data_IF_452013341302
#
_entry.id   IF_452013341302
#
_cell.length_a   1.000
_cell.length_b   1.000
_cell.length_c   1.000
_cell.angle_alpha   90.00
_cell.angle_beta   90.00
_cell.angle_gamma   90.00
#
_symmetry.space_group_name_H-M   'P 1'
#
loop_
_entity.id
_entity.type
_entity.pdbx_description
1 polymer ?
#
# COMPACT_ATOMS: atom_id res chain seq x y z
N UNK A 1 -62.28 19.43 16.17
CA UNK A 1 -62.07 18.74 15.30
C UNK A 1 -60.87 19.13 14.00
N UNK A 2 -60.85 20.67 14.15
CA UNK A 2 -59.76 21.29 13.16
C UNK A 2 -58.56 21.18 13.98
N UNK A 3 -58.23 21.32 15.39
CA UNK A 3 -57.28 20.97 16.33
C UNK A 3 -56.64 19.99 16.09
N UNK A 4 -57.44 18.38 15.98
CA UNK A 4 -56.34 17.36 15.62
C UNK A 4 -55.89 17.18 14.55
N UNK A 5 -56.64 17.91 13.53
CA UNK A 5 -56.16 17.61 12.55
C UNK A 5 -54.86 18.58 11.98
N UNK A 6 -54.83 19.70 12.60
CA UNK A 6 -53.31 20.62 12.72
C UNK A 6 -52.13 19.73 13.52
N UNK A 7 -52.71 18.89 14.57
CA UNK A 7 -51.47 18.18 15.16
C UNK A 7 -50.78 17.06 14.31
N UNK A 8 -51.95 16.32 13.50
CA UNK A 8 -51.94 15.46 12.83
C UNK A 8 -50.73 16.02 11.65
N UNK A 9 -51.40 17.10 11.01
CA UNK A 9 -50.65 17.36 9.91
C UNK A 9 -49.21 18.00 10.31
N UNK A 10 -48.85 18.26 11.58
CA UNK A 10 -47.44 18.81 12.15
C UNK A 10 -46.55 17.24 12.85
N UNK A 11 -47.11 16.60 13.34
CA UNK A 11 -46.54 14.98 13.34
C UNK A 11 -46.10 14.15 11.97
N UNK A 12 -47.00 14.51 10.51
CA UNK A 12 -46.55 14.08 9.75
C UNK A 12 -45.23 14.60 9.18
N UNK A 13 -45.01 15.99 9.38
CA UNK A 13 -44.05 16.80 9.04
C UNK A 13 -42.88 16.15 9.75
N UNK A 14 -42.92 15.63 10.61
CA UNK A 14 -41.65 15.60 11.66
C UNK A 14 -41.24 13.62 11.19
N UNK A 15 -41.58 12.99 10.42
CA UNK A 15 -41.71 11.67 9.66
C UNK A 15 -40.35 12.20 8.48
N UNK A 16 -40.35 12.91 8.00
CA UNK A 16 -39.13 13.06 6.71
C UNK A 16 -37.48 12.40 6.52
N UNK A 17 -37.09 12.54 8.15
CA UNK A 17 -35.62 12.21 8.46
C UNK A 17 -35.61 11.17 8.19
N UNK A 18 -36.90 10.16 8.54
CA UNK A 18 -36.52 8.62 8.81
C UNK A 18 -36.44 7.94 7.49
N UNK A 19 -36.60 8.96 6.17
CA UNK A 19 -36.52 8.38 4.72
C UNK A 19 -34.96 8.59 4.31
N UNK A 20 -34.47 9.41 5.14
CA UNK A 20 -33.06 10.27 4.96
C UNK A 20 -32.07 9.19 5.17
N UNK A 21 -32.12 8.06 6.08
CA UNK A 21 -31.53 7.63 6.39
C UNK A 21 -30.38 6.93 5.75
N UNK A 22 -29.20 6.75 5.03
CA UNK A 22 -28.28 6.07 4.25
C UNK A 22 -28.15 4.99 4.79
N UNK A 23 -28.59 4.35 3.95
CA UNK A 23 -28.23 2.44 3.81
C UNK A 23 -26.96 1.92 5.27
N UNK A 24 -27.22 1.12 5.52
CA UNK A 24 -26.23 1.06 6.79
C UNK A 24 -25.14 0.50 5.91
N UNK A 25 -23.79 0.91 6.05
CA UNK A 25 -22.68 0.48 5.56
C UNK A 25 -21.89 1.29 4.61
N UNK A 26 -22.85 2.64 4.12
CA UNK A 26 -22.05 3.54 3.32
C UNK A 26 -20.88 4.20 3.54
N UNK A 27 -20.90 4.21 5.08
CA UNK A 27 -19.30 4.75 5.49
C UNK A 27 -19.19 4.08 6.44
N UNK A 28 -19.09 2.05 5.83
CA UNK A 28 -18.12 1.14 6.68
C UNK A 28 -16.61 1.29 5.83
N UNK A 29 -15.54 1.17 6.16
CA UNK A 29 -14.18 0.71 5.19
C UNK A 29 -14.55 -0.62 5.06
N UNK A 30 -14.50 -0.53 3.62
CA UNK A 30 -13.72 -1.76 2.73
C UNK A 30 -13.02 -2.29 2.93
N UNK A 31 -12.36 -2.91 2.93
CA UNK A 31 -10.90 -3.61 2.93
C UNK A 31 -10.66 -3.55 0.70
N UNK A 32 -9.78 -2.99 0.71
CA UNK A 32 -9.13 -3.01 -0.52
C UNK A 32 -8.11 -4.08 -0.57
N UNK A 33 -7.76 -5.31 -1.90
CA UNK A 33 -6.88 -6.45 -1.74
C UNK A 33 -5.58 -4.99 -2.29
N UNK A 34 -4.58 -5.78 -1.32
CA UNK A 34 -3.22 -5.43 -1.00
C UNK A 34 -2.35 -5.90 -2.74
N UNK A 35 -2.15 -5.21 -3.56
CA UNK A 35 -1.52 -5.81 -4.97
C UNK A 35 0.01 -5.73 -4.59
N UNK A 36 0.34 -7.14 -4.33
CA UNK A 36 2.23 -7.23 -4.43
C UNK A 36 2.74 -7.48 -5.77
N UNK A 37 3.61 -6.04 -5.82
CA UNK A 37 3.90 -5.07 -7.28
C UNK A 37 5.44 -5.52 -6.97
N UNK A 38 5.98 -6.13 -5.85
CA UNK A 38 7.34 -6.90 -5.88
C UNK A 38 7.35 -8.25 -6.57
N UNK A 39 8.62 -8.51 -8.07
CA UNK A 39 8.94 -9.53 -8.45
C UNK A 39 9.29 -10.91 -7.47
N UNK A 40 8.84 -11.47 -7.83
CA UNK A 40 9.36 -13.13 -6.87
C UNK A 40 10.64 -13.22 -7.42
N UNK A 41 11.54 -13.67 -6.32
CA UNK A 41 13.24 -14.21 -6.42
C UNK A 41 13.02 -14.97 -7.27
N UNK A 42 13.96 -15.06 -7.93
CA UNK A 42 14.60 -16.44 -9.40
C UNK A 42 15.99 -16.66 -9.01
N UNK A 43 15.83 -17.84 -9.46
CA UNK A 43 17.24 -19.05 -9.05
C UNK A 43 17.83 -18.97 -10.42
N UNK A 44 18.24 -17.72 -11.13
CA UNK A 44 18.41 -17.74 -12.32
C UNK A 44 20.14 -16.98 -12.59
N UNK A 45 21.05 -17.38 -13.37
CA UNK A 45 22.63 -16.56 -13.05
C UNK A 45 22.09 -15.27 -13.28
N UNK A 46 23.08 -13.65 -12.96
CA UNK A 46 22.80 -12.64 -12.90
C UNK A 46 23.03 -12.36 -14.20
N UNK A 47 22.63 -11.55 -14.79
CA UNK A 47 22.63 -11.06 -16.26
C UNK A 47 23.67 -10.13 -16.39
N UNK A 48 25.18 -10.32 -15.98
CA UNK A 48 26.61 -9.48 -16.36
C UNK A 48 27.92 -10.36 -15.47
N UNK A 49 28.68 -9.23 -15.43
CA UNK A 49 29.94 -9.74 -14.58
C UNK A 49 30.21 -8.54 -13.59
N UNK A 50 31.16 -8.78 -12.62
CA UNK A 50 31.45 -8.38 -11.81
C UNK A 50 33.09 -7.87 -11.72
N UNK A 51 33.86 -6.42 -11.57
CA UNK A 51 34.24 -5.99 -11.43
C UNK A 51 35.35 -6.15 -10.11
N UNK A 52 36.42 -6.79 -10.24
CA UNK A 52 37.25 -7.08 -8.90
C UNK A 52 38.51 -6.04 -8.88
N UNK A 53 38.79 -5.50 -7.93
CA UNK A 53 39.93 -4.41 -8.12
C UNK A 53 40.56 -4.82 -6.97
N UNK A 54 41.79 -5.31 -6.64
CA UNK A 54 42.83 -6.05 -6.00
C UNK A 54 44.33 -5.11 -5.84
N UNK A 55 43.96 -4.58 -4.40
CA UNK A 55 45.77 -4.16 -4.29
C UNK A 55 46.29 -5.14 -3.47
N UNK A 56 47.29 -5.67 -4.10
CA UNK A 56 48.26 -6.17 -3.51
C UNK A 56 49.55 -5.67 -3.05
N UNK A 57 49.70 -4.33 -2.94
CA UNK A 57 50.84 -4.01 -2.62
C UNK A 57 51.71 -4.29 -1.24
N UNK A 58 50.65 -4.67 -0.02
CA UNK A 58 51.63 -4.97 1.15
C UNK A 58 51.31 -6.32 0.70
N UNK A 59 52.50 -7.18 0.24
CA UNK A 59 52.79 -8.54 0.59
C UNK A 59 53.06 -9.02 1.45
N UNK A 60 54.61 -8.48 1.80
CA UNK A 60 55.00 -8.85 3.64
C UNK A 60 54.76 -8.80 4.55
N UNK A 61 53.20 -7.72 4.35
CA UNK A 61 52.52 -8.44 5.87
C UNK A 61 51.42 -9.02 5.47
N UNK A 62 51.12 -9.68 4.05
CA UNK A 62 50.01 -10.81 3.55
C UNK A 62 48.46 -9.86 3.29
N UNK A 63 48.77 -8.32 3.41
CA UNK A 63 47.33 -7.98 3.46
C UNK A 63 47.39 -7.63 1.74
N UNK A 64 45.70 -7.96 1.44
CA UNK A 64 45.54 -7.53 0.56
C UNK A 64 43.63 -6.21 0.64
N UNK A 65 43.49 -6.05 0.00
CA UNK A 65 42.60 -4.82 -0.49
C UNK A 65 41.54 -5.08 -1.66
N UNK A 66 40.39 -5.69 -1.36
CA UNK A 66 39.69 -5.84 -2.17
C UNK A 66 38.32 -5.06 -2.51
N UNK A 67 38.32 -4.59 -3.54
CA UNK A 67 37.17 -4.05 -4.04
C UNK A 67 35.90 -4.37 -5.06
N UNK A 68 34.76 -4.94 -4.82
CA UNK A 68 34.12 -5.85 -5.43
C UNK A 68 32.82 -4.51 -6.29
N UNK A 69 32.78 -4.56 -7.11
CA UNK A 69 31.69 -4.11 -8.27
C UNK A 69 30.41 -4.87 -9.05
N UNK A 70 29.45 -4.66 -8.43
CA UNK A 70 28.62 -5.59 -9.68
C UNK A 70 27.46 -4.57 -10.39
N UNK A 71 27.24 -4.35 -11.64
CA UNK A 71 26.19 -3.70 -12.24
C UNK A 71 25.22 -4.15 -11.94
N UNK A 72 24.00 -2.89 -11.95
CA UNK A 72 22.86 -3.08 -11.78
C UNK A 72 22.34 -2.89 -13.33
N UNK A 73 21.51 -4.03 -13.43
CA UNK A 73 20.29 -4.63 -14.46
C UNK A 73 19.46 -3.72 -14.16
N UNK A 74 19.29 -3.14 -15.57
CA UNK A 74 17.45 -2.10 -16.00
C UNK A 74 16.30 -3.17 -16.24
#
# INVERSE_FOLDING_TARGET
MIRALTLAALLATTAAPALAQAPAGNSAPHPVPFTDTIPKPRDVAYPGTMTLHVDATNVQQGIFRVKQTIPVAK
#
